data_IF_681855493991
#
_entry.id   IF_681855493991
#
_cell.length_a   1.000
_cell.length_b   1.000
_cell.length_c   1.000
_cell.angle_alpha   90.00
_cell.angle_beta   90.00
_cell.angle_gamma   90.00
#
_symmetry.space_group_name_H-M   'P 1'
#
loop_
_entity.id
_entity.type
_entity.pdbx_description
1 polymer ?
#
# COMPACT_ATOMS: atom_id res chain seq x y z
N UNK A 1 -12.35 7.46 -12.68
CA UNK A 1 -11.53 6.81 -11.46
C UNK A 1 -10.13 6.96 -12.18
N UNK A 2 -9.35 7.07 -10.76
CA UNK A 2 -7.66 6.67 -10.93
C UNK A 2 -7.54 6.42 -9.59
N UNK A 3 -6.23 5.26 -10.17
CA UNK A 3 -5.97 4.28 -9.31
C UNK A 3 -4.50 4.06 -9.43
N UNK A 4 -3.21 2.78 -9.32
CA UNK A 4 -1.85 2.49 -8.54
C UNK A 4 -1.05 2.01 -10.32
N UNK A 5 -2.17 1.98 -11.49
CA UNK A 5 -1.91 1.34 -13.04
C UNK A 5 -1.30 -0.34 -12.24
N UNK A 6 -0.63 -0.91 -13.72
CA UNK A 6 -0.23 -1.67 -13.39
C UNK A 6 -1.40 -2.92 -13.49
N UNK A 7 -0.57 -4.32 -13.38
CA UNK A 7 -1.69 -5.75 -13.01
C UNK A 7 -2.66 -5.08 -12.04
N UNK A 8 -2.70 -4.33 -10.48
CA UNK A 8 -3.30 -4.21 -9.85
C UNK A 8 -4.30 -3.12 -10.23
N UNK A 9 -4.82 -2.13 -11.26
CA UNK A 9 -5.73 -1.52 -11.53
C UNK A 9 -6.52 -2.01 -12.71
N UNK A 10 -5.28 -2.87 -13.59
CA UNK A 10 -5.99 -3.88 -14.68
C UNK A 10 -7.26 -4.69 -13.94
N UNK A 11 -6.78 -5.81 -12.94
CA UNK A 11 -7.81 -6.23 -12.03
C UNK A 11 -9.19 -5.76 -11.13
N UNK A 12 -8.52 -4.58 -10.61
CA UNK A 12 -10.17 -3.25 -10.52
C UNK A 12 -10.78 -3.14 -12.15
N UNK A 13 -9.60 -3.11 -12.91
CA UNK A 13 -11.00 -2.07 -14.35
C UNK A 13 -12.00 -3.62 -14.75
N UNK A 14 -11.02 -4.91 -14.68
CA UNK A 14 -12.06 -6.08 -15.06
C UNK A 14 -13.01 -6.74 -14.29
N UNK A 15 -12.23 -6.64 -12.72
CA UNK A 15 -13.58 -7.27 -11.71
C UNK A 15 -14.56 -5.92 -10.89
N UNK A 16 -14.49 -4.74 -11.20
CA UNK A 16 -15.10 -3.75 -10.78
C UNK A 16 -15.33 -2.49 -11.63
N UNK A 17 -14.47 -1.90 -12.23
CA UNK A 17 -14.62 -0.62 -12.86
C UNK A 17 -15.83 -0.94 -14.42
N UNK A 18 -15.63 -1.95 -14.87
CA UNK A 18 -16.14 -1.67 -16.18
C UNK A 18 -17.49 -3.06 -16.27
N UNK A 19 -17.42 -3.50 -15.33
CA UNK A 19 -18.77 -4.33 -14.96
C UNK A 19 -19.95 -3.40 -14.02
N UNK A 20 -19.50 -2.75 -12.98
CA UNK A 20 -19.77 -1.42 -12.73
C UNK A 20 -20.67 -0.68 -13.98
N UNK A 21 -19.61 -0.06 -14.93
CA UNK A 21 -20.20 0.91 -15.82
C UNK A 21 -20.92 0.11 -16.76
N UNK A 22 -20.91 -0.83 -16.98
CA UNK A 22 -22.00 -1.52 -18.03
C UNK A 22 -23.35 -1.64 -16.90
N UNK A 23 -23.37 -2.25 -16.00
CA UNK A 23 -24.71 -2.05 -15.34
C UNK A 23 -25.13 -1.00 -15.18
N UNK A 24 -24.01 0.05 -14.74
CA UNK A 24 -24.95 1.48 -14.56
C UNK A 24 -25.13 2.44 -16.03
N UNK A 25 -24.95 1.84 -17.29
CA UNK A 25 -25.25 2.92 -18.28
C UNK A 25 -24.30 3.58 -19.08
N UNK A 26 -22.99 3.65 -18.21
CA UNK A 26 -22.05 5.10 -17.87
C UNK A 26 -20.67 4.56 -18.77
N UNK A 27 -19.89 5.20 -18.61
CA UNK A 27 -18.59 5.27 -19.44
C UNK A 27 -17.46 5.72 -18.54
N UNK A 28 -16.85 4.76 -17.75
CA UNK A 28 -15.42 5.09 -17.02
C UNK A 28 -14.33 5.18 -17.86
N UNK A 29 -13.93 6.28 -17.22
CA UNK A 29 -12.15 6.85 -18.00
C UNK A 29 -11.64 6.78 -16.37
N UNK A 30 -10.35 5.84 -17.01
CA UNK A 30 -9.75 5.12 -15.60
C UNK A 30 -7.83 6.56 -16.28
N UNK A 31 -7.16 6.55 -14.68
CA UNK A 31 -5.84 7.27 -15.38
C UNK A 31 -5.20 6.72 -13.80
N UNK A 32 -3.65 7.14 -13.95
CA UNK A 32 -2.96 6.57 -12.22
C UNK A 32 -2.69 8.21 -11.84
N UNK A 33 -2.14 7.54 -10.38
CA UNK A 33 -1.98 9.05 -9.86
C UNK A 33 -1.12 8.78 -8.56
N UNK A 34 -0.44 9.93 -8.25
CA UNK A 34 0.27 9.59 -7.29
C UNK A 34 -0.41 9.44 -5.68
N UNK A 35 -1.02 9.15 -5.72
CA UNK A 35 -1.81 9.19 -4.03
C UNK A 35 -2.45 10.74 -3.72
N UNK A 36 -2.98 10.26 -2.58
CA UNK A 36 -4.04 11.31 -1.77
C UNK A 36 -3.33 13.04 -2.02
N UNK A 37 -1.97 12.87 -2.12
CA UNK A 37 -1.24 14.64 -2.68
C UNK A 37 -2.23 15.07 -3.76
N UNK A 38 -2.66 14.17 -4.49
CA UNK A 38 -2.50 14.68 -6.04
C UNK A 38 -3.99 15.10 -5.91
N UNK A 39 -4.65 14.04 -5.54
CA UNK A 39 -6.43 14.50 -4.41
C UNK A 39 -6.30 16.19 -3.75
N UNK A 40 -5.37 16.13 -3.11
CA UNK A 40 -5.46 17.62 -1.81
C UNK A 40 -5.14 19.04 -3.25
N UNK A 41 -3.92 18.71 -4.16
CA UNK A 41 -4.19 19.86 -4.95
C UNK A 41 -5.02 19.55 -5.78
N UNK A 42 -5.73 18.78 -6.26
CA UNK A 42 -6.65 18.82 -7.31
C UNK A 42 -7.86 19.77 -6.52
N UNK A 43 -8.38 19.93 -5.66
CA UNK A 43 -9.28 20.07 -4.87
C UNK A 43 -9.01 21.22 -4.41
N UNK A 44 -7.77 21.87 -3.71
CA UNK A 44 -7.01 22.95 -3.20
C UNK A 44 -6.88 23.90 -4.42
N UNK A 45 -6.23 23.58 -5.46
CA UNK A 45 -6.71 24.18 -6.96
C UNK A 45 -8.19 24.40 -7.67
N UNK A 46 -9.35 23.86 -7.36
CA UNK A 46 -10.51 23.96 -8.33
C UNK A 46 -10.51 23.05 -9.36
N UNK A 47 -9.52 22.34 -9.22
CA UNK A 47 -9.69 21.24 -10.63
C UNK A 47 -10.72 20.17 -10.61
N UNK A 48 -11.15 19.73 -11.52
CA UNK A 48 -11.53 18.32 -11.63
C UNK A 48 -11.32 17.50 -12.54
N UNK A 49 -10.73 16.82 -12.26
CA UNK A 49 -9.65 15.88 -13.41
C UNK A 49 -10.16 14.51 -12.60
N UNK A 50 -11.02 13.72 -12.17
CA UNK A 50 -11.42 12.67 -11.71
C UNK A 50 -12.81 12.59 -10.30
N UNK A 51 -13.40 11.68 -10.64
CA UNK A 51 -14.55 12.03 -9.64
C UNK A 51 -14.17 10.53 -8.11
N UNK A 52 -13.46 9.93 -8.87
CA UNK A 52 -13.21 8.35 -7.70
C UNK A 52 -11.97 8.07 -7.96
N UNK A 53 -11.37 8.30 -6.89
CA UNK A 53 -9.79 7.77 -6.42
C UNK A 53 -9.72 6.30 -5.71
N UNK A 54 -8.36 5.74 -5.95
CA UNK A 54 -8.35 4.49 -4.80
C UNK A 54 -7.27 4.77 -3.83
N UNK A 55 -7.84 4.36 -2.51
CA UNK A 55 -6.47 4.96 -1.49
C UNK A 55 -6.42 3.58 -0.59
N UNK A 56 -5.51 3.53 -0.09
CA UNK A 56 -5.66 2.54 1.34
C UNK A 56 -5.82 3.30 2.39
N UNK A 57 -5.83 2.79 3.57
CA UNK A 57 -6.98 3.54 4.72
C UNK A 57 -5.94 4.55 5.24
N UNK A 58 -4.93 4.84 5.61
CA UNK A 58 -4.22 6.44 6.11
C UNK A 58 -4.49 7.15 4.61
N UNK A 59 -4.20 7.22 3.64
CA UNK A 59 -4.65 8.30 2.63
C UNK A 59 -6.13 8.97 2.89
N UNK A 60 -7.25 7.72 3.08
CA UNK A 60 -8.76 7.95 3.42
C UNK A 60 -8.90 8.86 4.52
N UNK A 61 -8.01 8.78 5.93
CA UNK A 61 -8.39 9.10 7.12
C UNK A 61 -8.03 10.50 6.89
N UNK A 62 -6.27 10.33 6.12
CA UNK A 62 -6.03 11.65 6.56
C UNK A 62 -6.66 12.82 5.44
N UNK A 63 -7.05 12.35 4.38
CA UNK A 63 -7.73 13.59 3.26
C UNK A 63 -9.01 13.66 3.84
N UNK A 64 -9.76 12.96 4.72
CA UNK A 64 -10.60 13.18 5.68
C UNK A 64 -10.79 14.11 6.78
N UNK A 65 -9.30 14.33 7.41
CA UNK A 65 -8.97 15.06 8.14
C UNK A 65 -8.79 16.63 7.72
N UNK A 66 -8.29 16.83 6.40
CA UNK A 66 -8.09 17.49 5.84
C UNK A 66 -9.49 18.28 5.05
N UNK A 67 -10.20 17.77 5.21
CA UNK A 67 -11.26 18.31 4.44
C UNK A 67 -11.64 18.30 3.14
N UNK A 68 -10.79 17.34 2.71
CA UNK A 68 -11.05 17.51 1.00
C UNK A 68 -11.52 16.20 0.21
N UNK A 69 -12.25 15.33 1.36
CA UNK A 69 -13.11 14.32 0.81
C UNK A 69 -14.26 14.48 1.00
N UNK A 70 -15.57 13.99 0.30
CA UNK A 70 -16.84 13.66 0.58
C UNK A 70 -16.95 13.03 1.63
N UNK A 71 -17.91 13.25 2.18
CA UNK A 71 -18.66 12.10 3.29
C UNK A 71 -19.17 11.16 2.42
N UNK A 72 -18.93 9.61 2.36
CA UNK A 72 -19.94 9.12 2.14
C UNK A 72 -21.56 8.62 2.60
N UNK A 73 -22.19 8.41 1.64
CA UNK A 73 -23.59 8.30 1.91
C UNK A 73 -23.77 6.87 2.58
N UNK A 74 -23.80 5.99 3.33
CA UNK A 74 -24.25 4.60 3.59
C UNK A 74 -25.68 4.22 3.55
N UNK A 75 -26.41 4.90 3.41
CA UNK A 75 -28.15 5.08 2.83
C UNK A 75 -27.78 4.50 1.58
N UNK A 76 -27.13 4.84 1.02
CA UNK A 76 -27.15 4.54 -0.64
C UNK A 76 -25.85 3.25 -0.67
N UNK A 77 -24.51 3.25 -0.23
CA UNK A 77 -23.80 2.42 0.04
C UNK A 77 -23.66 1.37 0.60
N UNK A 78 -23.80 -0.05 0.32
CA UNK A 78 -24.28 -0.99 1.48
C UNK A 78 -22.76 -1.76 1.71
N UNK A 79 -22.70 -1.74 2.65
CA UNK A 79 -21.16 -2.43 3.55
C UNK A 79 -21.38 -3.47 4.41
N UNK A 80 -22.80 -3.92 4.22
CA UNK A 80 -23.29 -5.27 5.16
C UNK A 80 -22.29 -6.12 5.06
N UNK A 81 -21.52 -6.35 3.90
CA UNK A 81 -20.72 -7.28 3.51
C UNK A 81 -19.02 -7.04 3.49
N UNK A 82 -19.09 -6.13 4.31
CA UNK A 82 -17.46 -5.86 4.63
C UNK A 82 -16.73 -6.81 5.69
N UNK A 83 -15.82 -6.55 6.05
CA UNK A 83 -15.15 -6.64 7.47
C UNK A 83 -15.08 -5.56 8.11
N UNK A 84 -15.18 -5.66 9.74
CA UNK A 84 -15.01 -4.58 9.94
C UNK A 84 -13.83 -4.12 10.01
N UNK A 85 -13.81 -2.24 10.03
CA UNK A 85 -12.80 -1.59 9.81
C UNK A 85 -12.57 -1.52 8.63
N UNK A 86 -13.04 -2.15 7.01
CA UNK A 86 -12.98 -1.90 6.19
C UNK A 86 -13.48 -0.46 4.90
N UNK A 87 -13.61 0.48 5.65
CA UNK A 87 -14.45 1.71 6.11
C UNK A 87 -14.46 2.48 6.61
N UNK A 88 -14.72 3.78 5.74
CA UNK A 88 -14.73 5.08 7.28
C UNK A 88 -15.72 5.83 6.60
N UNK A 89 -15.90 7.27 7.51
CA UNK A 89 -16.54 8.40 6.51
C UNK A 89 -16.62 8.73 5.43
N UNK A 90 -15.14 8.04 5.10
CA UNK A 90 -14.92 8.85 3.59
C UNK A 90 -14.27 7.92 2.20
N UNK A 91 -14.18 6.86 2.51
CA UNK A 91 -13.73 5.38 1.66
C UNK A 91 -14.65 4.28 2.30
N UNK A 92 -14.97 3.34 1.14
CA UNK A 92 -15.47 2.28 1.19
C UNK A 92 -14.81 1.35 0.92
N UNK A 93 -13.91 0.03 1.54
CA UNK A 93 -13.35 -0.75 1.43
C UNK A 93 -13.58 -1.64 -0.11
N UNK A 94 -12.24 -2.35 -0.54
CA UNK A 94 -12.62 -2.94 -1.90
C UNK A 94 -11.64 -3.97 -2.12
N UNK A 95 -10.93 -4.06 -0.94
CA UNK A 95 -9.26 -5.30 -1.03
C UNK A 95 -9.01 -5.19 -0.20
N UNK A 96 -8.26 -6.17 0.55
CA UNK A 96 -7.28 -6.13 1.50
C UNK A 96 -6.13 -6.40 0.92
N UNK A 97 -4.51 -6.15 1.43
CA UNK A 97 -3.50 -6.48 1.06
C UNK A 97 -2.55 -6.53 2.12
N UNK A 98 -1.63 -6.93 1.98
CA UNK A 98 -0.44 -6.65 3.69
C UNK A 98 0.78 -6.55 2.43
N UNK A 99 1.67 -5.63 3.41
CA UNK A 99 3.29 -5.29 3.27
C UNK A 99 4.19 -6.48 3.77
N UNK A 100 4.62 -7.32 2.95
CA UNK A 100 5.54 -8.11 3.79
C UNK A 100 7.34 -8.18 3.04
N UNK A 101 8.11 -8.65 3.45
CA UNK A 101 9.20 -8.62 3.45
C UNK A 101 9.42 -10.23 2.30
N UNK A 102 9.92 -9.91 1.44
CA UNK A 102 9.59 -10.69 0.04
C UNK A 102 11.81 -11.09 -0.02
N UNK A 103 12.18 -11.99 -0.73
CA UNK A 103 13.50 -12.42 -0.73
C UNK A 103 13.32 -13.19 -2.21
N UNK A 104 14.63 -12.88 -2.76
CA UNK A 104 14.86 -13.86 -4.24
C UNK A 104 15.00 -15.73 -3.63
N UNK A 105 14.29 -16.53 -4.45
CA UNK A 105 14.67 -18.03 -3.67
C UNK A 105 15.89 -18.61 -4.38
N UNK A 106 16.49 -18.15 -5.26
CA UNK A 106 18.03 -18.13 -5.70
C UNK A 106 19.25 -17.97 -4.88
N UNK A 107 19.01 -16.91 -4.48
CA UNK A 107 19.94 -16.45 -2.71
C UNK A 107 19.31 -17.21 -1.78
N UNK A 108 18.46 -17.19 -1.20
CA UNK A 108 18.02 -17.75 0.32
C UNK A 108 17.14 -19.45 0.19
N UNK A 109 16.98 -19.96 -1.42
CA UNK A 109 16.08 -20.83 -0.77
C UNK A 109 15.01 -20.81 0.00
N UNK A 110 14.61 -21.85 0.59
CA UNK A 110 13.09 -21.58 1.35
C UNK A 110 13.66 -21.16 2.76
N UNK A 111 15.18 -20.66 3.21
CA UNK A 111 15.15 -19.96 4.12
C UNK A 111 15.18 -18.53 4.14
N UNK A 112 14.64 -17.74 3.73
CA UNK A 112 14.40 -16.17 3.55
C UNK A 112 14.10 -15.67 5.08
N UNK A 113 14.26 -14.38 4.91
CA UNK A 113 13.90 -13.59 6.17
C UNK A 113 11.92 -14.18 6.63
N UNK A 114 11.87 -14.41 7.85
CA UNK A 114 10.53 -14.35 8.37
C UNK A 114 10.21 -13.68 8.94
N UNK A 115 11.04 -13.00 9.75
CA UNK A 115 10.61 -11.83 10.40
C UNK A 115 10.68 -10.63 10.26
N UNK A 116 10.64 -9.35 10.80
CA UNK A 116 10.99 -8.42 10.75
C UNK A 116 12.41 -8.07 11.09
N UNK A 117 12.90 -8.59 11.97
CA UNK A 117 14.13 -8.93 13.04
C UNK A 117 14.78 -9.38 12.13
N UNK A 118 14.34 -10.39 10.86
CA UNK A 118 15.17 -11.00 9.68
C UNK A 118 15.53 -10.20 8.85
N UNK A 119 14.44 -9.42 8.25
CA UNK A 119 15.17 -8.60 6.78
C UNK A 119 16.13 -6.95 7.45
N UNK A 120 16.08 -7.13 9.03
CA UNK A 120 17.04 -6.17 9.02
C UNK A 120 18.65 -6.35 9.83
N UNK A 121 18.56 -7.70 10.13
CA UNK A 121 19.62 -8.78 10.36
C UNK A 121 20.68 -8.49 8.82
N UNK A 122 21.34 -7.72 8.81
CA UNK A 122 22.16 -7.76 7.84
C UNK A 122 23.72 -9.03 7.88
N UNK A 123 23.64 -9.18 8.82
CA UNK A 123 24.69 -10.62 9.03
C UNK A 123 24.43 -11.46 9.09
N UNK A 124 22.93 -12.44 9.25
CA UNK A 124 22.03 -13.28 9.04
C UNK A 124 21.69 -13.33 7.83
N UNK A 125 21.09 -12.40 7.53
CA UNK A 125 20.39 -12.26 6.04
C UNK A 125 22.01 -11.36 4.68
N UNK A 126 22.63 -11.64 4.38
CA UNK A 126 23.38 -10.67 3.92
C UNK A 126 23.40 -10.87 2.50
N UNK A 127 23.60 -9.30 1.25
CA UNK A 127 23.01 -9.37 0.15
C UNK A 127 21.92 -7.98 0.49
N UNK A 128 21.79 -7.45 -0.93
CA UNK A 128 21.04 -6.28 -0.94
C UNK A 128 19.56 -6.26 -1.32
N UNK A 129 19.39 -4.64 -0.01
CA UNK A 129 17.81 -4.86 0.25
C UNK A 129 17.11 -3.45 -1.00
N UNK A 130 15.94 -3.43 -1.10
CA UNK A 130 15.60 -2.83 -1.64
C UNK A 130 14.24 -2.05 -0.38
N UNK A 131 13.80 -0.72 -0.23
CA UNK A 131 12.71 -0.48 0.78
C UNK A 131 11.77 1.03 0.18
N UNK A 132 10.56 0.77 0.07
CA UNK A 132 9.50 1.99 0.35
C UNK A 132 10.16 3.55 0.28
N UNK A 133 10.59 3.91 -0.36
CA UNK A 133 10.70 5.80 -0.30
C UNK A 133 9.54 6.67 0.43
N UNK A 134 8.78 5.57 1.13
CA UNK A 134 7.81 6.26 1.90
C UNK A 134 7.67 6.18 3.34
N UNK A 135 6.54 6.16 4.47
CA UNK A 135 7.07 6.62 5.65
C UNK A 135 5.58 4.68 5.69
N UNK A 136 4.18 4.56 4.91
CA UNK A 136 3.97 4.22 4.88
C UNK A 136 4.33 2.37 5.37
N UNK A 137 3.68 1.71 6.77
CA UNK A 137 4.28 0.97 6.45
C UNK A 137 6.07 0.57 7.32
N UNK A 138 6.75 1.58 7.25
CA UNK A 138 8.02 1.49 7.35
C UNK A 138 8.57 1.78 8.78
N UNK A 139 7.64 2.49 9.69
CA UNK A 139 7.49 3.12 10.72
C UNK A 139 7.06 1.69 11.60
N UNK A 140 6.38 0.82 11.27
CA UNK A 140 5.94 -0.26 12.08
C UNK A 140 6.90 -1.30 12.17
N UNK A 141 7.28 -1.09 10.92
CA UNK A 141 7.94 -2.67 10.15
C UNK A 141 9.32 -2.51 11.00
N UNK A 142 9.77 -0.99 11.20
CA UNK A 142 11.21 -0.76 12.22
C UNK A 142 11.35 -0.78 13.20
N UNK A 143 9.71 -0.75 14.20
CA UNK A 143 9.33 -0.92 15.66
C UNK A 143 9.32 -2.45 15.77
N UNK A 144 9.03 -3.29 15.01
CA UNK A 144 8.34 -5.06 14.86
C UNK A 144 10.31 -5.26 14.81
N UNK A 145 11.24 -5.08 14.05
CA UNK A 145 12.23 -5.34 13.67
C UNK A 145 13.13 -4.97 15.15
N UNK A 146 12.74 -4.14 15.90
CA UNK A 146 13.33 -3.65 17.20
C UNK A 146 12.93 -4.39 18.24
N UNK A 147 11.51 -4.98 18.34
CA UNK A 147 11.15 -6.32 19.20
C UNK A 147 9.88 -5.44 20.03
N UNK A 148 9.59 -4.51 19.55
CA UNK A 148 8.31 -4.22 19.47
C UNK A 148 7.26 -5.29 19.57
N UNK A 149 6.15 -5.10 20.11
CA UNK A 149 4.74 -6.25 20.04
C UNK A 149 3.84 -5.66 19.28
N UNK A 150 3.21 -6.16 18.22
CA UNK A 150 2.65 -6.13 17.50
C UNK A 150 1.22 -5.26 17.88
N UNK A 151 1.41 -5.58 19.18
CA UNK A 151 -0.24 -4.83 19.78
C UNK A 151 -0.05 -3.81 20.11
N UNK A 152 1.62 -3.26 20.25
CA UNK A 152 1.89 -2.34 21.00
C UNK A 152 2.63 -0.54 19.76
N UNK A 153 2.88 -1.49 18.70
CA UNK A 153 3.03 -0.84 17.54
C UNK A 153 2.61 0.66 17.68
N UNK A 154 1.29 0.72 17.65
CA UNK A 154 0.73 2.07 17.70
C UNK A 154 0.38 3.15 18.89
N UNK A 155 0.60 2.53 19.87
CA UNK A 155 0.71 3.27 21.37
C UNK A 155 2.26 3.81 20.79
N UNK A 156 3.19 2.86 20.63
CA UNK A 156 4.41 3.75 20.45
C UNK A 156 4.52 4.67 19.08
N UNK A 157 4.18 4.76 18.46
CA UNK A 157 3.95 5.78 17.36
C UNK A 157 3.05 6.93 17.71
N UNK A 158 2.04 7.10 18.83
CA UNK A 158 1.80 7.78 19.18
C UNK A 158 2.75 8.88 19.83
N UNK A 159 3.90 8.84 20.05
CA UNK A 159 4.65 9.65 20.65
C UNK A 159 5.83 10.21 19.99
N UNK A 160 6.74 11.39 19.87
CA UNK A 160 7.69 11.35 19.06
C UNK A 160 8.97 10.56 19.34
N UNK A 161 8.95 10.37 20.55
CA UNK A 161 9.73 9.28 21.28
C UNK A 161 10.18 7.95 20.53
N UNK A 162 8.60 7.53 20.32
CA UNK A 162 8.17 6.18 19.18
C UNK A 162 8.80 6.51 17.84
N UNK A 163 8.48 7.17 17.12
CA UNK A 163 8.83 7.97 16.05
C UNK A 163 10.42 7.42 15.62
N UNK A 164 10.79 8.56 16.50
CA UNK A 164 12.34 8.53 16.99
C UNK A 164 12.99 6.98 16.76
N UNK A 165 12.19 6.70 17.73
CA UNK A 165 13.13 5.22 17.73
C UNK A 165 12.84 3.74 16.38
N UNK A 166 11.78 4.42 15.98
CA UNK A 166 11.71 3.43 15.01
C UNK A 166 12.16 4.29 13.63
N UNK A 167 12.50 5.45 13.33
CA UNK A 167 13.56 6.20 12.28
C UNK A 167 15.04 5.32 12.80
N UNK A 168 15.56 5.52 14.10
CA UNK A 168 17.03 5.21 14.56
C UNK A 168 16.75 3.44 14.46
N UNK A 169 15.69 2.82 13.78
CA UNK A 169 15.88 1.66 13.53
C UNK A 169 16.56 1.77 12.06
N UNK A 170 15.50 2.37 11.31
CA UNK A 170 15.69 2.73 9.75
C UNK A 170 16.86 3.36 9.39
N UNK A 171 17.35 3.90 10.54
CA UNK A 171 19.34 4.76 10.17
C UNK A 171 20.17 3.38 10.48
N UNK A 172 19.68 1.95 10.99
CA UNK A 172 20.58 1.48 11.11
C UNK A 172 21.19 0.23 9.30
N UNK A 173 19.32 0.06 8.86
CA UNK A 173 19.48 -0.80 7.52
C UNK A 173 19.72 0.18 6.13
N UNK A 174 20.19 1.35 6.77
CA UNK A 174 19.98 2.38 5.73
C UNK A 174 21.46 2.34 4.68
N UNK A 175 22.09 1.93 5.16
CA UNK A 175 23.45 1.77 4.84
C UNK A 175 23.73 0.53 3.98
N UNK A 176 22.48 -0.64 4.02
CA UNK A 176 22.22 -1.42 3.40
C UNK A 176 21.18 -1.89 2.17
N UNK A 177 20.86 -0.57 2.25
CA UNK A 177 19.92 -0.38 1.24
C UNK A 177 20.33 0.15 -0.28
N UNK A 178 20.21 -0.55 -1.36
CA UNK A 178 20.48 -0.49 -2.50
C UNK A 178 19.70 0.00 -3.13
N UNK A 179 18.05 0.29 -3.15
CA UNK A 179 17.80 0.97 -3.68
C UNK A 179 15.99 0.94 -3.22
N UNK A 180 15.21 2.58 -3.06
CA UNK A 180 14.47 3.14 -2.63
C UNK A 180 13.43 3.16 -3.49
N UNK A 181 12.41 2.53 -3.50
CA UNK A 181 11.54 2.38 -4.39
C UNK A 181 10.52 3.09 -4.43
N UNK A 182 9.56 4.18 -5.50
CA UNK A 182 8.67 4.70 -5.23
C UNK A 182 7.07 4.09 -6.13
N UNK A 183 7.53 3.13 -6.40
CA UNK A 183 6.39 2.54 -7.48
C UNK A 183 5.76 1.35 -7.00
N UNK A 184 4.82 0.56 -7.22
CA UNK A 184 4.34 -0.93 -7.00
C UNK A 184 5.20 -1.72 -8.06
N UNK A 185 5.03 -1.07 -9.23
CA UNK A 185 5.97 -2.00 -10.30
C UNK A 185 7.24 -1.58 -10.46
N UNK A 186 8.12 -1.22 -9.08
CA UNK A 186 9.31 -1.23 -9.58
C UNK A 186 10.01 -2.21 -8.27
N UNK A 187 9.57 -2.69 -7.37
CA UNK A 187 9.57 -3.56 -6.33
C UNK A 187 9.75 -4.95 -6.49
N UNK A 188 8.33 -5.24 -7.23
CA UNK A 188 8.24 -6.51 -7.89
C UNK A 188 8.76 -6.76 -9.18
N UNK A 189 9.22 -5.68 -10.52
CA UNK A 189 10.21 -5.64 -11.11
C UNK A 189 12.19 -5.65 -10.40
N UNK A 190 12.03 -5.53 -9.46
CA UNK A 190 13.76 -5.72 -9.13
C UNK A 190 13.95 -6.98 -8.89
N UNK A 191 12.97 -7.22 -7.96
CA UNK A 191 12.45 -9.08 -7.76
C UNK A 191 12.71 -9.44 -9.05
N UNK A 192 11.92 -9.69 -9.83
CA UNK A 192 12.08 -10.54 -11.08
C UNK A 192 13.02 -10.39 -12.02
N UNK A 193 14.03 -9.18 -11.90
CA UNK A 193 15.34 -8.80 -12.67
C UNK A 193 16.54 -9.89 -11.74
N UNK A 194 16.87 -9.93 -10.61
CA UNK A 194 17.50 -10.12 -9.79
C UNK A 194 17.99 -9.19 -9.06
N UNK A 195 17.83 -7.77 -9.38
CA UNK A 195 19.30 -6.79 -8.83
C UNK A 195 18.74 -6.59 -7.42
N UNK A 196 18.11 -6.80 -6.57
CA UNK A 196 18.18 -7.23 -5.49
C UNK A 196 17.88 -8.73 -4.95
N UNK A 197 18.19 -8.88 -3.57
CA UNK A 197 17.92 -10.22 -2.89
C UNK A 197 16.63 -10.21 -2.02
N UNK A 198 16.45 -8.83 -1.40
CA UNK A 198 15.37 -8.74 -0.69
C UNK A 198 14.32 -7.75 -0.68
N UNK A 199 13.76 -7.24 -0.74
CA UNK A 199 12.78 -6.05 -0.28
C UNK A 199 11.57 -6.37 0.29
N UNK A 200 10.61 -4.91 0.48
CA UNK A 200 9.34 -4.62 1.24
C UNK A 200 8.74 -4.18 0.22
N UNK A 201 7.50 -4.94 0.15
CA UNK A 201 5.93 -4.56 -0.69
C UNK A 201 5.10 -5.29 -0.68
N UNK A 202 4.10 -5.28 -1.69
CA UNK A 202 2.88 -5.52 -1.68
C UNK A 202 2.64 -7.34 -2.07
N UNK A 203 2.56 -8.17 -1.27
CA UNK A 203 1.91 -9.42 -1.67
C UNK A 203 1.69 -9.98 -3.41
N UNK A 204 0.11 -9.24 -3.92
CA UNK A 204 -0.33 -9.37 -4.92
C UNK A 204 0.91 -9.12 -5.97
N UNK A 205 1.40 -7.99 -5.63
CA UNK A 205 2.33 -8.10 -6.74
C UNK A 205 3.95 -8.79 -6.65
N UNK A 206 3.92 -9.61 -5.78
CA UNK A 206 4.64 -10.64 -5.57
C UNK A 206 4.34 -11.69 -6.28
N UNK A 207 3.16 -11.76 -6.30
CA UNK A 207 2.56 -13.32 -6.72
C UNK A 207 1.88 -13.10 -8.18
N UNK A 208 1.49 -12.08 -8.92
CA UNK A 208 2.03 -11.94 -9.93
C UNK A 208 3.33 -11.57 -10.64
N UNK A 209 4.31 -11.71 -9.91
CA UNK A 209 5.82 -11.89 -9.92
C UNK A 209 6.36 -13.27 -10.24
N UNK A 210 5.73 -13.56 -9.64
CA UNK A 210 5.98 -15.10 -9.34
C UNK A 210 5.25 -15.57 -10.17
N UNK A 211 4.24 -15.85 -10.56
CA UNK A 211 3.57 -15.99 -11.81
C UNK A 211 3.91 -15.83 -13.19
N UNK A 212 4.52 -14.59 -13.35
CA UNK A 212 5.62 -14.27 -14.48
C UNK A 212 7.01 -15.28 -14.70
N UNK A 213 7.33 -16.25 -13.61
CA UNK A 213 8.39 -16.93 -13.27
C UNK A 213 9.59 -16.39 -12.59
N UNK A 214 9.30 -15.15 -11.32
CA UNK A 214 10.28 -14.57 -10.60
C UNK A 214 10.39 -15.35 -9.66
N UNK A 215 12.11 -15.19 -9.73
CA UNK A 215 12.52 -16.25 -8.27
C UNK A 215 12.38 -15.53 -6.89
N UNK A 216 10.91 -15.44 -6.70
CA UNK A 216 10.46 -14.23 -5.26
C UNK A 216 9.58 -15.54 -4.09
N UNK A 217 10.08 -15.10 -2.75
CA UNK A 217 9.12 -15.59 -1.75
C UNK A 217 9.03 -15.05 -0.89
N UNK A 218 7.96 -15.03 0.23
CA UNK A 218 7.66 -14.05 1.31
C UNK A 218 7.17 -15.15 2.20
N UNK A 219 7.11 -14.47 3.70
CA UNK A 219 6.37 -15.08 4.66
C UNK A 219 5.46 -14.56 5.41
N UNK A 220 4.40 -15.00 5.75
CA UNK A 220 3.25 -14.24 6.09
C UNK A 220 3.00 -13.32 7.74
N UNK A 221 4.27 -14.33 8.21
CA UNK A 221 4.77 -13.42 9.89
C UNK A 221 5.23 -12.17 9.82
N UNK A 222 5.48 -11.72 8.26
CA UNK A 222 6.25 -10.33 8.37
C UNK A 222 4.92 -9.61 7.66
N UNK A 223 3.85 -9.91 7.72
CA UNK A 223 2.73 -9.34 6.85
C UNK A 223 2.20 -8.07 7.79
N UNK A 224 2.14 -6.86 7.07
CA UNK A 224 1.00 -5.83 8.17
C UNK A 224 0.22 -5.64 7.24
N UNK A 225 -0.85 -5.56 7.19
CA UNK A 225 -2.12 -5.72 6.79
C UNK A 225 -2.29 -4.49 6.36
N UNK A 226 -3.65 -3.74 5.61
CA UNK A 226 -4.04 -2.83 5.23
C UNK A 226 -5.40 -3.31 4.40
N UNK A 227 -6.02 -2.21 4.21
CA UNK A 227 -6.98 -2.07 2.89
C UNK A 227 -6.71 -0.68 1.58
N UNK A 228 -7.38 -1.65 1.04
CA UNK A 228 -7.42 -0.32 0.04
C UNK A 228 -9.10 -0.34 -0.03
N UNK A 229 -9.43 1.26 -0.61
CA UNK A 229 -11.13 1.28 -0.84
C UNK A 229 -11.05 2.92 -1.65
N UNK A 230 -12.38 3.00 -1.94
CA UNK A 230 -12.94 4.14 -2.89
C UNK A 230 -13.07 5.43 -2.25
N UNK A 231 -12.61 6.55 -2.71
CA UNK A 231 -13.14 7.74 -2.12
C UNK A 231 -13.75 9.17 -3.01
N UNK A 232 -14.43 10.03 -2.92
CA UNK A 232 -14.76 10.98 -3.49
C UNK A 232 -14.03 12.22 -3.38
N UNK A 233 -13.45 12.49 -4.48
CA UNK A 233 -12.87 14.31 -3.92
C UNK A 233 -13.67 15.21 -3.41
N UNK A 234 -13.30 15.92 -2.44
CA UNK A 234 -15.03 17.13 -2.52
C UNK A 234 -14.73 18.05 -3.63
N UNK A 235 -15.95 18.61 -4.12
CA UNK A 235 -16.47 19.01 -5.36
C UNK A 235 -16.32 18.09 -6.66
N UNK A 236 -16.33 16.95 -6.62
CA UNK A 236 -16.51 16.14 -7.58
C UNK A 236 -17.33 16.00 -8.41
N UNK A 237 -17.85 16.48 -9.55
CA UNK A 237 -18.81 16.71 -10.55
C UNK A 237 -19.93 15.53 -10.62
N UNK A 238 -19.42 14.43 -11.05
CA UNK A 238 -20.27 12.98 -10.74
C UNK A 238 -20.46 12.24 -9.56
N UNK A 239 -20.22 13.10 -8.01
CA UNK A 239 -20.40 12.73 -6.57
C UNK A 239 -21.82 11.58 -6.42
N UNK A 240 -22.85 12.28 -7.23
CA UNK A 240 -24.03 11.64 -6.67
C UNK A 240 -24.50 10.70 -7.83
N UNK A 241 -23.42 10.05 -9.22
CA UNK A 241 -23.68 8.75 -9.46
C UNK A 241 -23.50 7.20 -8.58
#
# INVERSE_FOLDING_TARGET
IVSWGGAYQKGQSLGIFQPAAKAMGITVKEDTYGGISDVKLMVKSGADKFDIFSSGAGGCASGGAEGVLEKLDYSVIDVSNHLPGMYSDYCAGADIFSVVAAWNTETYGDNGPRTWADFYDVEKFPGTRAMRNKVDAQLETALLADGVPMDQIYEVLNSEAGIERALDKIRTIKPHIAVWWSSGAQHAQLMKDGEVDMTTGWNGRFDVAKDDGAKVAYDWRTGIMDWEGYGIPKGAKNKDL
#
